data_IF_854097605270
#
_entry.id   IF_854097605270
#
_cell.length_a   1.000
_cell.length_b   1.000
_cell.length_c   1.000
_cell.angle_alpha   90.00
_cell.angle_beta   90.00
_cell.angle_gamma   90.00
#
_symmetry.space_group_name_H-M   'P 1'
#
loop_
_entity.id
_entity.type
_entity.pdbx_description
1 polymer ?
#
# COMPACT_ATOMS: atom_id res chain seq x y z
N UNK A 1 -18.60 -25.71 20.44
CA UNK A 1 -18.84 -24.26 20.12
C UNK A 1 -17.38 -24.09 19.39
N UNK A 2 -16.27 -24.70 18.28
CA UNK A 2 -14.97 -24.02 18.19
C UNK A 2 -14.93 -24.73 16.85
N UNK A 3 -15.33 -25.56 16.22
CA UNK A 3 -15.44 -26.06 15.07
C UNK A 3 -15.84 -25.56 14.00
N UNK A 4 -17.06 -24.41 13.96
CA UNK A 4 -17.51 -23.97 12.73
C UNK A 4 -16.83 -22.57 13.13
N UNK A 5 -16.22 -22.08 13.42
CA UNK A 5 -15.00 -21.12 13.33
C UNK A 5 -13.74 -21.12 12.20
N UNK A 6 -13.57 -22.38 13.04
CA UNK A 6 -12.36 -22.62 11.81
C UNK A 6 -12.71 -22.54 10.45
N UNK A 7 -14.02 -23.29 10.15
CA UNK A 7 -14.33 -23.64 8.19
C UNK A 7 -14.62 -22.56 7.72
N UNK A 8 -15.21 -21.20 8.45
CA UNK A 8 -15.91 -20.15 8.19
C UNK A 8 -14.47 -19.40 7.46
N UNK A 9 -13.21 -19.34 7.83
CA UNK A 9 -12.09 -18.60 7.98
C UNK A 9 -11.35 -19.07 6.89
N UNK A 10 -11.46 -20.55 6.92
CA UNK A 10 -10.96 -20.89 5.26
C UNK A 10 -11.57 -20.63 4.23
N UNK A 11 -12.88 -20.83 4.34
CA UNK A 11 -14.06 -20.31 3.07
C UNK A 11 -13.52 -18.95 2.56
N UNK A 12 -13.78 -17.99 4.03
CA UNK A 12 -13.57 -16.57 3.34
C UNK A 12 -11.68 -16.15 2.95
N UNK A 13 -10.40 -17.05 3.05
CA UNK A 13 -9.17 -17.40 2.84
C UNK A 13 -9.28 -17.47 1.43
N UNK A 14 -10.25 -18.12 1.26
CA UNK A 14 -10.09 -19.07 -0.38
C UNK A 14 -10.60 -17.73 -1.08
N UNK A 15 -11.76 -17.27 -0.93
CA UNK A 15 -12.62 -16.11 -1.79
C UNK A 15 -11.60 -14.89 -2.41
N UNK A 16 -10.62 -14.45 -1.08
CA UNK A 16 -10.01 -13.59 -1.10
C UNK A 16 -8.20 -14.04 -2.36
N UNK A 17 -8.17 -15.36 -2.20
CA UNK A 17 -6.99 -15.68 -2.61
C UNK A 17 -7.36 -15.75 -4.36
N UNK A 18 -8.71 -15.98 -4.74
CA UNK A 18 -9.73 -16.11 -6.04
C UNK A 18 -9.61 -14.54 -6.22
N UNK A 19 -9.73 -13.65 -5.71
CA UNK A 19 -10.05 -12.08 -5.88
C UNK A 19 -8.91 -11.95 -6.19
N UNK A 20 -7.55 -12.46 -5.48
CA UNK A 20 -6.46 -11.64 -5.86
C UNK A 20 -5.91 -11.99 -7.12
N UNK A 21 -6.53 -13.37 -7.46
CA UNK A 21 -5.74 -14.20 -8.92
C UNK A 21 -6.97 -13.33 -9.68
N UNK A 22 -7.91 -13.00 -9.66
CA UNK A 22 -8.69 -12.64 -10.67
C UNK A 22 -8.28 -11.35 -10.93
N UNK A 23 -7.80 -10.44 -9.96
CA UNK A 23 -7.70 -8.98 -10.08
C UNK A 23 -5.83 -8.89 -11.11
N UNK A 24 -4.69 -9.99 -10.63
CA UNK A 24 -3.67 -9.97 -11.46
C UNK A 24 -4.16 -10.93 -12.41
N UNK A 25 -4.97 -11.63 -12.93
CA UNK A 25 -5.38 -11.87 -14.42
C UNK A 25 -5.75 -10.89 -15.35
N UNK A 26 -6.73 -9.93 -15.01
CA UNK A 26 -6.79 -8.70 -15.60
C UNK A 26 -5.95 -7.76 -15.64
N UNK A 27 -4.81 -7.41 -14.65
CA UNK A 27 -3.73 -6.71 -15.11
C UNK A 27 -2.59 -7.74 -15.78
N UNK A 28 -2.85 -8.85 -16.45
CA UNK A 28 -1.88 -9.24 -17.39
C UNK A 28 -2.81 -9.23 -18.98
N UNK A 29 -3.66 -9.29 -18.73
CA UNK A 29 -4.68 -9.07 -20.46
C UNK A 29 -4.29 -7.49 -20.75
N UNK A 30 -4.32 -6.56 -19.65
CA UNK A 30 -4.09 -5.27 -19.85
C UNK A 30 -2.49 -4.75 -20.33
N UNK A 31 -1.64 -5.66 -20.06
CA UNK A 31 -0.31 -6.23 -20.38
C UNK A 31 0.64 -6.52 -19.40
N UNK A 32 2.17 -5.98 -18.82
CA UNK A 32 2.76 -5.76 -17.88
C UNK A 32 2.62 -6.04 -16.49
N UNK A 33 1.78 -7.16 -16.04
CA UNK A 33 1.58 -7.27 -14.61
C UNK A 33 2.52 -6.67 -13.39
N UNK A 34 4.09 -6.91 -13.65
CA UNK A 34 5.00 -6.72 -12.87
C UNK A 34 5.76 -5.43 -13.60
N UNK A 35 6.15 -4.63 -13.02
CA UNK A 35 6.67 -3.70 -13.82
C UNK A 35 7.76 -3.23 -12.86
N UNK A 36 9.19 -2.59 -13.55
CA UNK A 36 10.14 -2.61 -12.96
C UNK A 36 10.98 -1.31 -12.98
N UNK A 37 10.06 -0.38 -14.07
CA UNK A 37 9.94 1.51 -13.95
C UNK A 37 10.26 2.05 -12.98
N UNK A 38 9.28 1.45 -12.09
CA UNK A 38 9.02 2.49 -10.92
C UNK A 38 10.48 2.78 -10.23
N UNK A 39 11.14 4.08 -9.87
CA UNK A 39 12.73 4.74 -9.07
C UNK A 39 12.03 5.44 -8.06
N UNK A 40 12.21 5.15 -7.08
CA UNK A 40 12.28 5.87 -5.58
C UNK A 40 13.61 6.59 -5.66
N UNK A 41 12.78 7.50 -4.57
CA UNK A 41 13.83 9.14 -5.11
C UNK A 41 14.38 8.76 -3.36
N UNK A 42 13.61 8.48 -2.23
CA UNK A 42 13.55 8.29 -0.75
C UNK A 42 13.30 7.18 -0.18
N UNK A 43 13.45 7.17 1.01
CA UNK A 43 13.23 5.81 2.05
C UNK A 43 12.44 6.79 3.00
N UNK A 44 11.51 5.88 3.59
CA UNK A 44 10.77 6.41 4.89
C UNK A 44 11.65 7.07 6.12
N UNK A 45 12.74 6.35 6.33
CA UNK A 45 13.19 6.32 7.10
C UNK A 45 14.18 7.67 7.21
N UNK A 46 14.88 8.13 5.52
CA UNK A 46 15.26 9.09 5.24
C UNK A 46 14.33 10.20 5.52
N UNK A 47 13.55 10.47 5.35
CA UNK A 47 12.56 11.40 5.00
C UNK A 47 12.13 11.37 7.01
N UNK A 48 11.81 10.33 7.42
CA UNK A 48 12.03 10.91 8.77
C UNK A 48 12.79 11.42 9.74
N UNK A 49 13.81 11.15 9.20
CA UNK A 49 15.40 11.39 10.06
C UNK A 49 15.46 13.21 9.95
N UNK A 50 15.22 13.44 8.16
CA UNK A 50 15.82 14.75 7.89
C UNK A 50 14.50 15.96 8.04
N UNK A 51 13.06 14.86 8.15
CA UNK A 51 12.08 15.91 8.40
C UNK A 51 10.98 15.96 9.55
N UNK A 52 11.40 14.91 10.44
CA UNK A 52 10.26 14.47 11.54
C UNK A 52 9.93 15.26 12.53
N UNK A 53 11.54 16.36 12.64
CA UNK A 53 10.88 17.82 13.70
C UNK A 53 10.45 18.97 13.05
N UNK A 54 10.52 18.55 11.75
CA UNK A 54 9.45 19.86 11.14
C UNK A 54 8.26 20.22 11.19
N UNK A 55 8.02 21.56 11.41
CA UNK A 55 6.92 21.69 11.43
C UNK A 55 6.08 21.94 10.31
N UNK A 56 4.62 21.84 10.31
CA UNK A 56 3.72 21.88 8.86
C UNK A 56 4.17 22.92 8.29
N UNK A 57 4.34 24.07 8.51
CA UNK A 57 4.64 25.70 7.67
C UNK A 57 6.30 25.56 7.19
N UNK A 58 6.82 25.16 8.11
CA UNK A 58 8.27 24.62 7.33
C UNK A 58 7.90 23.68 6.26
N UNK A 59 7.58 22.45 6.74
CA UNK A 59 7.55 21.50 5.33
C UNK A 59 6.41 22.07 4.11
N UNK A 60 5.60 23.06 4.12
CA UNK A 60 4.57 24.13 3.14
C UNK A 60 5.73 24.56 2.71
N UNK A 61 6.41 25.45 3.05
CA UNK A 61 7.43 26.35 2.39
C UNK A 61 8.73 25.73 1.30
N UNK A 62 9.17 24.55 2.08
CA UNK A 62 9.95 23.70 1.71
C UNK A 62 9.41 22.84 0.53
N UNK A 63 8.12 22.57 0.06
CA UNK A 63 7.41 22.44 -1.05
C UNK A 63 8.26 20.86 -1.83
N UNK A 64 8.67 20.30 -1.08
CA UNK A 64 9.60 18.89 -1.29
C UNK A 64 8.96 17.64 -1.82
N UNK A 65 8.95 17.48 -2.87
CA UNK A 65 8.62 16.34 -3.54
C UNK A 65 9.41 15.21 -3.73
N UNK A 66 8.73 13.90 -3.51
CA UNK A 66 9.21 12.60 -3.41
C UNK A 66 9.05 11.47 -3.76
N UNK A 67 9.53 10.80 -4.05
CA UNK A 67 8.76 9.19 -4.63
C UNK A 67 9.21 8.09 -3.73
N UNK A 68 8.35 7.52 -3.21
CA UNK A 68 8.60 6.28 -2.30
C UNK A 68 7.82 4.79 -3.01
N UNK A 69 8.33 3.77 -2.75
CA UNK A 69 7.36 2.15 -2.81
C UNK A 69 8.03 1.86 -1.78
N UNK A 70 7.19 0.92 -0.94
CA UNK A 70 6.87 -0.32 0.02
C UNK A 70 5.78 -0.80 0.06
N UNK A 71 5.78 -2.04 0.86
CA UNK A 71 4.67 -2.91 1.32
C UNK A 71 3.44 -1.95 1.44
N UNK A 72 2.05 -2.14 1.39
CA UNK A 72 0.86 -1.49 1.67
C UNK A 72 0.69 -2.26 3.07
N UNK A 73 1.13 -1.94 4.42
CA UNK A 73 0.53 -2.91 5.52
C UNK A 73 -1.00 -2.35 6.34
N UNK A 74 -0.80 -1.36 6.38
CA UNK A 74 -2.38 -0.78 6.39
C UNK A 74 -3.22 0.07 5.45
N UNK A 75 -3.92 -0.07 5.13
CA UNK A 75 -5.29 1.25 4.89
C UNK A 75 -6.84 1.61 5.35
N UNK A 76 -6.33 3.17 6.27
CA UNK A 76 -7.53 3.64 6.57
C UNK A 76 -8.36 4.09 5.56
N UNK A 77 -9.42 3.52 5.39
CA UNK A 77 -10.20 3.52 4.04
C UNK A 77 -11.39 4.97 4.66
N UNK A 78 -11.33 5.57 5.45
CA UNK A 78 -12.36 6.75 6.15
C UNK A 78 -11.79 7.29 6.13
N UNK A 79 -12.19 8.68 5.43
CA UNK A 79 -11.84 10.25 5.24
C UNK A 79 -10.40 10.40 4.28
N UNK A 80 -10.11 9.94 3.41
CA UNK A 80 -9.23 10.66 2.07
C UNK A 80 -9.48 12.33 2.78
N UNK A 81 -8.72 12.76 3.03
CA UNK A 81 -8.43 14.38 2.77
C UNK A 81 -7.05 14.63 1.76
N UNK A 82 -7.99 14.94 0.91
CA UNK A 82 -7.17 15.50 -0.67
C UNK A 82 -6.33 16.92 -0.02
#
# INVERSE_FOLDING_TARGET
MTDQTQNAAQHEDNKLIAERRAKLSEMRDQGNAFPNAFRRDATAAELQAKYGDKSKEELESLGIKVAIAGRMMLDRKAFKVV
#
